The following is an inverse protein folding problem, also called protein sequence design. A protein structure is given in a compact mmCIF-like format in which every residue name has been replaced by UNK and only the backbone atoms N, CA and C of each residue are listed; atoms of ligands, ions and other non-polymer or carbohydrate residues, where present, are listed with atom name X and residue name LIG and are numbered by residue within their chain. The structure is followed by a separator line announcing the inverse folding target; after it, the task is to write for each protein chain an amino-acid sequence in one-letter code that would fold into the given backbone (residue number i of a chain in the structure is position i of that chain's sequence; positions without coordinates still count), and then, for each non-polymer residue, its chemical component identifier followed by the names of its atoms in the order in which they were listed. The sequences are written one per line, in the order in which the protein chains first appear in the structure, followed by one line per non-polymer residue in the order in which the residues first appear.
data_IF_679807535571
#
_entry.id   IF_679807535571
#
_cell.length_a   1.000
_cell.length_b   1.000
_cell.length_c   1.000
_cell.angle_alpha   90.00
_cell.angle_beta   90.00
_cell.angle_gamma   90.00
#
_symmetry.space_group_name_H-M   'P 1'
#
loop_
_entity.id
_entity.type
_entity.pdbx_description
1 polymer ?
#
# COMPACT_ATOMS: atom_id res chain seq x y z
N UNK A 1 -5.84 -65.74 21.01
CA UNK A 1 -7.28 -64.60 21.10
C UNK A 1 -7.02 -63.46 21.66
N UNK A 2 -6.86 -62.84 22.49
CA UNK A 2 -6.66 -61.46 22.93
C UNK A 2 -5.72 -60.83 21.86
N UNK A 3 -4.54 -60.95 22.07
CA UNK A 3 -3.48 -60.44 20.90
C UNK A 3 -3.62 -60.64 19.80
N UNK A 4 -4.40 -61.44 19.25
CA UNK A 4 -4.65 -61.30 18.00
C UNK A 4 -6.13 -60.09 17.55
N UNK A 5 -6.84 -60.24 18.39
CA UNK A 5 -7.80 -59.46 18.16
C UNK A 5 -7.39 -57.60 18.45
N UNK A 6 -6.51 -57.57 19.10
CA UNK A 6 -5.75 -56.03 19.59
C UNK A 6 -5.10 -56.00 18.56
N UNK A 7 -4.22 -57.22 17.83
CA UNK A 7 -3.28 -56.35 16.71
C UNK A 7 -2.87 -55.35 16.20
N UNK A 8 -4.21 -54.78 15.57
CA UNK A 8 -4.78 -54.00 14.59
C UNK A 8 -4.42 -52.14 15.68
N UNK A 9 -5.34 -52.62 16.74
CA UNK A 9 -5.01 -51.37 17.59
C UNK A 9 -3.89 -51.18 18.18
N UNK A 10 -3.12 -52.38 18.49
CA UNK A 10 -1.72 -52.04 18.86
C UNK A 10 -0.53 -50.94 17.23
N UNK A 11 -0.62 -51.89 16.77
CA UNK A 11 -0.38 -51.29 14.81
C UNK A 11 -0.41 -50.14 15.19
N UNK A 12 -1.59 -49.44 15.20
CA UNK A 12 -2.48 -48.46 14.71
C UNK A 12 -1.45 -47.60 16.02
N UNK A 13 -1.65 -47.50 17.18
CA UNK A 13 -0.86 -47.22 18.55
C UNK A 13 0.94 -46.87 17.96
N UNK A 14 1.36 -48.08 17.66
CA UNK A 14 2.69 -48.16 17.56
C UNK A 14 3.04 -47.16 16.29
N UNK A 15 2.48 -47.11 14.99
CA UNK A 15 2.31 -46.85 14.16
C UNK A 15 1.85 -44.95 13.63
N UNK A 16 1.93 -44.56 14.99
CA UNK A 16 1.54 -43.24 15.05
C UNK A 16 0.01 -42.94 14.05
N UNK A 17 -0.92 -43.83 14.09
CA UNK A 17 -2.04 -43.71 13.06
C UNK A 17 -3.07 -42.80 13.92
N UNK A 18 -2.70 -42.33 15.31
CA UNK A 18 -3.66 -41.27 15.88
C UNK A 18 -2.71 -39.79 15.92
N UNK A 19 -1.50 -39.73 15.47
CA UNK A 19 -0.82 -38.69 15.30
C UNK A 19 -1.32 -37.51 13.89
N UNK A 20 -2.89 -37.26 14.39
CA UNK A 20 -3.38 -36.62 13.18
C UNK A 20 -4.55 -35.63 14.29
N UNK A 21 -4.83 -34.45 13.71
CA UNK A 21 -6.47 -33.53 14.00
C UNK A 21 -7.31 -34.62 14.59
N UNK A 22 -7.60 -34.49 15.33
CA UNK A 22 -8.55 -35.33 15.94
C UNK A 22 -8.75 -37.06 16.19
N UNK A 23 -7.54 -36.74 16.03
CA UNK A 23 -6.78 -38.29 16.52
C UNK A 23 -6.91 -39.17 17.34
N UNK A 24 -7.45 -38.33 18.93
CA UNK A 24 -8.06 -39.35 19.79
C UNK A 24 -9.40 -39.58 19.90
N UNK A 25 -10.18 -38.73 18.87
CA UNK A 25 -11.26 -39.14 18.60
C UNK A 25 -11.41 -40.89 17.99
N UNK A 26 -10.90 -41.02 16.77
CA UNK A 26 -10.24 -41.77 16.22
C UNK A 26 -9.97 -43.28 17.07
N UNK A 27 -8.74 -42.75 17.82
CA UNK A 27 -8.49 -43.68 18.98
C UNK A 27 -10.14 -44.40 20.46
N UNK A 28 -10.93 -43.33 20.59
CA UNK A 28 -11.88 -43.96 21.36
C UNK A 28 -12.84 -45.27 20.60
N UNK A 29 -12.87 -44.96 19.06
CA UNK A 29 -13.86 -45.71 17.89
C UNK A 29 -12.98 -47.20 18.13
N UNK A 30 -11.79 -47.51 18.15
CA UNK A 30 -11.04 -48.86 17.78
C UNK A 30 -10.75 -49.39 18.75
N UNK A 31 -10.92 -49.37 20.25
CA UNK A 31 -11.41 -50.28 21.40
C UNK A 31 -12.74 -50.79 21.36
N UNK A 32 -13.45 -50.22 20.73
CA UNK A 32 -14.84 -50.71 20.94
C UNK A 32 -14.93 -51.79 19.88
N UNK A 33 -14.33 -51.45 18.52
CA UNK A 33 -14.35 -52.52 17.61
C UNK A 33 -13.73 -53.78 18.10
N UNK A 34 -12.60 -53.81 18.50
CA UNK A 34 -11.76 -54.60 19.34
C UNK A 34 -12.19 -55.65 20.52
N UNK A 35 -13.29 -54.66 20.86
CA UNK A 35 -14.39 -55.63 22.28
C UNK A 35 -15.26 -56.19 21.30
N UNK A 36 -15.83 -55.67 20.61
CA UNK A 36 -16.79 -56.70 19.90
C UNK A 36 -16.32 -58.03 19.22
N UNK A 37 -15.58 -57.97 18.16
CA UNK A 37 -14.60 -59.09 17.93
C UNK A 37 -14.49 -59.81 19.03
N UNK A 38 -13.76 -59.69 19.90
CA UNK A 38 -13.33 -60.03 21.35
C UNK A 38 -14.46 -60.69 21.74
N UNK A 39 -15.66 -60.42 22.23
CA UNK A 39 -16.77 -60.92 22.61
C UNK A 39 -17.40 -62.45 21.81
N UNK A 40 -17.06 -62.58 19.83
CA UNK A 40 -17.58 -63.07 19.56
C UNK A 40 -16.88 -64.32 19.67
N UNK A 41 -15.34 -64.95 20.11
CA UNK A 41 -14.68 -65.94 20.03
C UNK A 41 -15.05 -66.99 20.92
N UNK A 42 -15.24 -68.00 20.71
CA UNK A 42 -15.71 -69.29 21.61
C UNK A 42 -14.32 -69.16 21.92
N UNK A 43 -14.70 -70.35 23.47
CA UNK A 43 -13.93 -70.96 24.15
C UNK A 43 -12.72 -69.77 25.07
N UNK A 44 -12.55 -68.93 25.43
CA UNK A 44 -11.70 -67.68 26.03
C UNK A 44 -11.85 -67.99 27.27
N UNK A 45 -12.22 -68.94 28.06
CA UNK A 45 -12.28 -69.40 29.73
C UNK A 45 -12.75 -68.43 30.99
N UNK A 46 -12.61 -68.83 31.83
CA UNK A 46 -13.58 -68.20 33.42
C UNK A 46 -12.10 -66.90 33.21
N UNK A 47 -10.80 -66.58 33.08
CA UNK A 47 -10.21 -65.62 32.88
C UNK A 47 -10.03 -64.47 32.10
N UNK A 48 -10.74 -64.71 31.22
CA UNK A 48 -11.40 -63.95 29.92
C UNK A 48 -11.09 -62.43 30.24
N UNK A 49 -12.18 -62.44 31.43
CA UNK A 49 -12.45 -60.60 31.34
C UNK A 49 -11.34 -60.29 32.36
N UNK A 50 -10.66 -60.87 33.23
CA UNK A 50 -9.69 -60.07 33.85
C UNK A 50 -8.83 -59.57 33.18
N UNK A 51 -8.41 -60.60 31.65
CA UNK A 51 -7.30 -60.54 31.10
C UNK A 51 -7.55 -59.20 29.85
N UNK A 52 -8.80 -58.87 30.11
CA UNK A 52 -8.96 -58.01 28.71
C UNK A 52 -9.03 -56.59 29.86
N UNK A 53 -9.69 -56.58 30.86
CA UNK A 53 -9.12 -55.63 31.72
C UNK A 53 -8.07 -54.93 32.61
N UNK A 54 -6.93 -55.70 32.31
CA UNK A 54 -5.54 -55.90 32.54
C UNK A 54 -4.75 -55.02 30.87
N UNK A 55 -5.49 -55.59 29.75
CA UNK A 55 -4.75 -54.63 28.78
C UNK A 55 -5.35 -53.46 27.88
N UNK A 56 -6.97 -53.53 28.82
CA UNK A 56 -7.33 -51.88 28.41
C UNK A 56 -6.46 -50.91 29.67
N UNK A 57 -6.49 -51.29 30.83
CA UNK A 57 -5.59 -50.52 31.88
C UNK A 57 -4.47 -50.35 30.98
N UNK A 58 -3.37 -51.35 30.54
CA UNK A 58 -2.02 -51.02 29.88
C UNK A 58 -2.11 -50.14 28.32
N UNK A 59 -3.48 -49.89 28.21
CA UNK A 59 -3.21 -48.55 26.70
C UNK A 59 -3.92 -47.34 27.47
N UNK A 60 -3.91 -46.97 28.55
CA UNK A 60 -4.48 -45.87 29.52
C UNK A 60 -2.94 -44.82 28.91
N UNK A 61 -1.69 -45.23 29.43
CA UNK A 61 -0.42 -44.52 28.95
C UNK A 61 -0.28 -44.12 27.12
N UNK A 62 -1.01 -44.48 26.85
CA UNK A 62 -1.40 -44.49 25.07
C UNK A 62 -2.24 -43.37 24.47
N UNK A 63 -3.16 -43.88 25.44
CA UNK A 63 -4.42 -43.23 25.09
C UNK A 63 -3.88 -41.17 25.58
N UNK A 64 -3.25 -41.37 27.01
CA UNK A 64 -3.19 -39.93 27.20
C UNK A 64 -1.82 -39.34 26.38
N UNK A 65 -1.03 -40.03 26.09
CA UNK A 65 0.04 -39.38 24.57
C UNK A 65 -0.99 -38.79 23.94
N UNK A 66 -2.11 -39.86 23.16
CA UNK A 66 -2.50 -39.29 21.78
C UNK A 66 -2.96 -38.23 22.38
N UNK A 67 -4.13 -38.47 23.54
CA UNK A 67 -5.07 -37.08 23.95
C UNK A 67 -4.15 -35.32 23.71
N UNK A 68 -3.09 -35.53 24.32
CA UNK A 68 -1.95 -34.77 24.57
C UNK A 68 -1.25 -33.99 22.99
N UNK A 69 -0.66 -35.07 22.29
CA UNK A 69 -0.84 -34.91 21.03
C UNK A 69 -1.59 -34.03 20.32
N UNK A 70 -3.16 -34.83 20.11
CA UNK A 70 -4.02 -34.19 19.79
C UNK A 70 -4.25 -32.41 19.87
N UNK A 71 -4.21 -32.37 21.20
CA UNK A 71 -4.62 -31.21 22.00
C UNK A 71 -3.55 -29.95 21.40
N UNK A 72 -2.21 -30.47 21.49
CA UNK A 72 -1.21 -29.51 20.73
C UNK A 72 -1.24 -29.26 19.63
N UNK A 73 -1.68 -29.96 18.57
CA UNK A 73 -2.13 -30.16 17.35
C UNK A 73 -3.18 -28.76 17.21
N UNK A 74 -4.10 -29.18 17.62
CA UNK A 74 -5.30 -28.21 17.75
C UNK A 74 -4.93 -27.08 18.42
N UNK A 75 -3.97 -26.66 19.05
CA UNK A 75 -3.79 -25.19 19.14
C UNK A 75 -2.47 -24.56 18.23
N UNK A 76 -1.73 -25.26 17.43
CA UNK A 76 -0.57 -25.08 16.21
C UNK A 76 -2.12 -25.24 15.63
N UNK A 77 -2.48 -25.66 14.99
CA UNK A 77 -3.72 -25.42 13.91
C UNK A 77 -4.55 -23.86 14.20
N UNK A 78 -4.91 -23.78 15.08
CA UNK A 78 -5.39 -21.96 16.13
C UNK A 78 -4.19 -20.90 15.47
N UNK A 79 -3.08 -21.18 16.57
CA UNK A 79 -2.31 -20.13 16.05
C UNK A 79 -1.78 -20.19 14.66
N UNK A 80 -1.23 -20.73 13.84
CA UNK A 80 -1.20 -20.72 12.29
C UNK A 80 -2.69 -20.26 11.81
N UNK A 81 -3.75 -20.46 12.19
CA UNK A 81 -4.72 -19.70 11.58
C UNK A 81 -4.92 -18.06 12.01
N UNK A 82 -4.24 -18.09 13.49
CA UNK A 82 -4.79 -16.28 13.81
C UNK A 82 -3.77 -15.57 13.29
N UNK A 83 -2.36 -16.69 12.68
CA UNK A 83 -1.01 -15.82 12.42
C UNK A 83 -1.61 -15.33 11.08
N UNK A 84 -2.46 -16.54 9.95
CA UNK A 84 -2.60 -15.75 9.00
C UNK A 84 -3.74 -14.77 9.05
N UNK A 85 -4.62 -15.08 9.31
CA UNK A 85 -5.33 -13.77 9.92
C UNK A 85 -5.00 -12.51 10.05
N UNK A 86 -3.96 -12.53 11.02
CA UNK A 86 -3.41 -11.15 11.19
C UNK A 86 -2.23 -10.54 10.10
N UNK A 87 -2.00 -11.80 9.47
CA UNK A 87 -0.87 -11.21 8.29
C UNK A 87 -1.80 -10.55 7.31
N UNK A 88 -3.37 -11.16 6.99
CA UNK A 88 -4.00 -10.67 5.68
C UNK A 88 -4.47 -9.50 6.31
N UNK A 89 -4.76 -9.21 7.15
CA UNK A 89 -5.34 -8.06 7.80
C UNK A 89 -4.19 -6.84 7.51
N UNK A 90 -2.82 -7.13 7.79
CA UNK A 90 -1.37 -6.05 7.86
C UNK A 90 -1.60 -5.75 6.55
N UNK A 91 -1.67 -6.90 5.08
CA UNK A 91 -1.63 -6.49 4.29
C UNK A 91 -2.39 -5.93 3.67
N UNK A 92 -3.78 -5.92 3.97
CA UNK A 92 -5.20 -5.05 3.50
C UNK A 92 -4.74 -3.64 3.60
N UNK A 93 -4.18 -3.43 4.97
CA UNK A 93 -3.81 -2.43 5.50
C UNK A 93 -2.93 -1.73 4.94
N UNK A 94 -1.73 -2.43 4.51
CA UNK A 94 -0.71 -2.07 3.27
C UNK A 94 -1.25 -1.65 2.25
N UNK A 95 -2.09 -2.42 1.73
CA UNK A 95 -2.55 -1.63 0.46
C UNK A 95 -3.12 -1.05 0.40
N UNK A 96 -4.05 -0.85 0.91
CA UNK A 96 -5.18 1.01 0.96
C UNK A 96 -4.51 1.80 1.57
N UNK A 97 -3.06 1.87 2.40
CA UNK A 97 -1.60 2.87 2.23
C UNK A 97 -1.14 3.29 0.90
N UNK A 98 -1.10 2.25 -0.06
CA UNK A 98 -0.42 2.16 -0.69
C UNK A 98 -1.28 2.74 -1.67
N UNK A 99 -2.42 2.53 -2.40
CA UNK A 99 -3.70 2.95 -2.86
C UNK A 99 -3.82 4.85 -2.43
N UNK A 100 -4.02 4.92 -1.36
CA UNK A 100 -4.23 6.33 -1.07
C UNK A 100 -2.73 7.20 -1.40
N UNK A 101 -1.24 6.67 -1.04
CA UNK A 101 -0.60 6.99 -1.13
C UNK A 101 -0.88 7.65 -3.14
N UNK A 102 -1.16 6.64 -3.88
CA UNK A 102 -0.51 6.87 -5.17
C UNK A 102 -2.37 8.00 -5.58
N UNK A 103 -3.26 7.93 -4.96
CA UNK A 103 -4.29 9.48 -5.37
C UNK A 103 -3.31 10.22 -4.53
N UNK A 104 -2.87 10.33 -3.82
CA UNK A 104 -2.17 11.49 -2.74
C UNK A 104 -1.41 11.85 -4.07
N UNK A 105 -0.49 11.39 -4.79
CA UNK A 105 0.68 11.73 -5.81
C UNK A 105 0.15 12.34 -7.25
N UNK A 106 -1.25 11.57 -7.34
CA UNK A 106 -2.04 11.46 -9.09
C UNK A 106 -2.57 13.34 -9.05
N UNK A 107 -3.06 13.86 -7.67
CA UNK A 107 -3.90 15.02 -7.62
C UNK A 107 -3.06 16.15 -7.81
N UNK A 108 -1.70 16.28 -7.15
CA UNK A 108 -0.94 17.28 -7.58
C UNK A 108 0.03 17.23 -8.92
N UNK A 109 0.32 16.04 -9.52
CA UNK A 109 0.41 16.04 -11.05
C UNK A 109 -0.04 16.75 -12.04
N UNK A 110 -1.93 16.06 -11.84
CA UNK A 110 -2.95 16.84 -12.68
C UNK A 110 -3.23 17.90 -12.54
N UNK A 111 -3.39 18.60 -11.35
CA UNK A 111 -3.20 20.16 -11.19
C UNK A 111 -1.97 20.60 -11.48
N UNK A 112 -0.84 20.01 -11.85
CA UNK A 112 0.51 20.92 -11.75
C UNK A 112 0.50 20.84 -13.63
N UNK A 113 -0.17 19.76 -14.13
CA UNK A 113 -0.31 19.62 -15.44
C UNK A 113 -1.24 20.74 -15.96
N UNK A 114 -2.51 20.53 -15.45
CA UNK A 114 -3.61 21.60 -16.18
C UNK A 114 -3.10 23.30 -16.16
N UNK A 115 -2.26 23.24 -14.75
CA UNK A 115 -1.88 24.76 -14.66
C UNK A 115 -0.71 25.31 -15.46
N UNK A 116 0.11 24.32 -16.17
CA UNK A 116 1.14 24.19 -17.43
C UNK A 116 0.29 24.23 -18.61
N UNK A 117 -0.51 23.87 -18.97
CA UNK A 117 -1.49 24.11 -20.16
C UNK A 117 -2.00 25.27 -19.94
N UNK A 118 -2.37 25.67 -18.76
CA UNK A 118 -2.88 27.32 -18.67
C UNK A 118 -2.17 28.62 -19.10
N UNK A 119 -0.98 28.25 -18.54
CA UNK A 119 0.22 29.08 -18.29
C UNK A 119 0.66 29.29 -20.19
N UNK A 120 0.59 28.24 -20.75
CA UNK A 120 1.21 27.87 -21.74
C UNK A 120 -0.21 28.50 -22.73
N UNK A 121 -1.54 28.56 -22.60
CA UNK A 121 -2.25 29.14 -23.52
C UNK A 121 -2.68 30.59 -23.13
N UNK A 122 -2.02 31.38 -21.82
CA UNK A 122 -1.69 32.36 -21.64
C UNK A 122 -0.87 32.82 -22.80
N UNK A 123 0.10 32.65 -22.26
CA UNK A 123 1.34 32.86 -23.53
C UNK A 123 1.00 33.37 -24.82
N UNK A 124 0.69 31.80 -25.64
CA UNK A 124 0.12 32.08 -26.42
C UNK A 124 -0.97 32.84 -27.33
N UNK A 125 -1.82 33.18 -26.22
CA UNK A 125 -3.08 34.38 -26.64
C UNK A 125 -2.17 35.65 -26.53
N UNK A 126 -1.14 35.63 -26.12
CA UNK A 126 -0.39 37.02 -25.51
C UNK A 126 0.08 37.39 -27.07
N UNK A 127 1.50 35.84 -27.10
CA UNK A 127 2.15 36.26 -28.32
C UNK A 127 0.78 36.83 -29.93
N UNK A 128 -0.39 36.41 -29.84
CA UNK A 128 -1.38 36.36 -30.81
C UNK A 128 -2.19 37.91 -30.77
N UNK A 129 -2.00 38.30 -29.91
CA UNK A 129 -2.62 39.81 -29.49
C UNK A 129 -1.00 40.88 -29.58
N UNK A 130 -0.36 40.41 -29.26
CA UNK A 130 0.78 41.30 -29.61
C UNK A 130 0.82 41.38 -31.39
N UNK A 131 1.10 40.19 -31.89
CA UNK A 131 1.30 40.37 -33.49
C UNK A 131 0.38 41.15 -33.93
N UNK A 132 -1.14 40.88 -33.83
CA UNK A 132 -2.55 41.99 -34.15
C UNK A 132 -2.15 43.13 -33.65
N UNK A 133 -1.60 43.77 -32.62
CA UNK A 133 -1.11 45.05 -32.43
C UNK A 133 0.01 45.52 -33.07
N UNK A 134 1.16 44.77 -33.59
CA UNK A 134 1.75 45.04 -34.94
C UNK A 134 1.19 45.19 -36.11
N UNK A 135 0.23 44.43 -36.65
CA UNK A 135 -0.17 44.38 -37.71
C UNK A 135 -1.36 45.97 -37.67
N UNK A 136 -2.21 46.04 -36.66
CA UNK A 136 -2.97 47.21 -36.93
C UNK A 136 -1.70 48.51 -36.88
N UNK A 137 -0.86 48.65 -36.15
CA UNK A 137 0.12 49.49 -36.09
C UNK A 137 0.64 50.06 -37.80
N UNK A 138 1.09 48.87 -38.53
CA UNK A 138 2.00 48.63 -39.71
C UNK A 138 0.54 49.31 -40.56
N UNK A 139 -1.05 48.85 -40.36
CA UNK A 139 -1.74 49.18 -41.67
C UNK A 139 -2.13 50.61 -41.14
N UNK A 140 -1.58 51.28 -39.75
CA UNK A 140 -2.03 52.49 -39.53
C UNK A 140 -1.33 53.35 -40.23
N UNK A 141 0.53 52.99 -40.45
CA UNK A 141 0.79 53.77 -40.77
C UNK A 141 1.16 53.33 -42.33
N UNK A 142 0.77 52.54 -42.85
CA UNK A 142 0.96 52.68 -44.39
C UNK A 142 -0.48 53.22 -44.87
N UNK A 143 -1.68 53.49 -44.23
CA UNK A 143 -2.70 54.61 -44.34
C UNK A 143 -2.13 55.94 -44.39
N UNK A 144 -1.59 56.21 -43.07
CA UNK A 144 -1.40 57.88 -43.50
C UNK A 144 0.09 58.14 -44.14
N UNK A 145 0.83 56.99 -44.56
CA UNK A 145 1.97 57.04 -45.78
C UNK A 145 1.21 57.46 -47.28
N UNK A 146 -0.08 57.40 -47.25
CA UNK A 146 -1.07 56.91 -48.55
C UNK A 146 -1.48 58.10 -48.34
N UNK A 147 -2.09 58.75 -47.02
CA UNK A 147 -2.82 59.88 -47.09
C UNK A 147 -1.56 61.26 -47.32
N UNK A 148 -0.75 60.96 -46.60
CA UNK A 148 0.11 62.05 -47.23
C UNK A 148 0.98 62.10 -48.41
N UNK A 149 0.95 61.20 -49.32
CA UNK A 149 1.30 61.01 -50.43
C UNK A 149 0.29 62.05 -51.96
N UNK A 150 -0.88 61.38 -50.95
CA UNK A 150 -2.09 62.20 -51.83
C UNK A 150 -1.72 63.93 -51.09
N UNK A 151 -1.51 64.04 -49.98
CA UNK A 151 -1.43 65.76 -49.84
C UNK A 151 -0.28 66.28 -50.27
N UNK A 152 0.17 66.75 -50.87
CA UNK A 152 1.34 67.50 -51.58
C UNK A 152 1.97 68.40 -50.47
N UNK A 153 3.00 68.33 -49.68
CA UNK A 153 4.18 68.54 -49.70
C UNK A 153 3.44 69.87 -48.17
N UNK A 154 3.27 69.35 -46.99
CA UNK A 154 3.52 70.63 -45.44
C UNK A 154 4.48 69.20 -44.27
N UNK A 155 5.05 69.64 -44.19
CA UNK A 155 6.07 69.43 -42.47
C UNK A 155 5.44 68.69 -41.77
N UNK A 156 5.71 67.96 -40.76
CA UNK A 156 5.24 67.16 -39.67
C UNK A 156 5.34 67.90 -38.30
N UNK A 157 4.52 67.62 -37.59
CA UNK A 157 5.19 67.44 -36.67
C UNK A 157 5.11 66.22 -35.82
N UNK A 158 5.23 65.31 -34.85
CA UNK A 158 5.36 64.63 -33.57
C UNK A 158 4.68 63.86 -32.47
N UNK A 159 5.36 62.88 -32.20
CA UNK A 159 4.64 61.48 -31.64
C UNK A 159 3.85 61.88 -30.50
N UNK A 160 3.79 63.09 -30.25
CA UNK A 160 3.24 63.43 -29.08
C UNK A 160 1.40 63.90 -28.75
N UNK A 161 1.08 63.73 -30.06
CA UNK A 161 -0.34 64.04 -29.66
C UNK A 161 -1.55 62.63 -30.23
N UNK A 162 -0.32 61.68 -30.02
CA UNK A 162 -1.77 60.31 -30.24
C UNK A 162 -2.25 59.41 -29.51
N UNK A 163 -2.41 59.99 -27.97
CA UNK A 163 -3.14 59.80 -26.94
C UNK A 163 -3.29 58.37 -27.25
N UNK A 164 -2.50 57.43 -27.28
CA UNK A 164 -2.17 55.79 -27.16
C UNK A 164 -1.55 55.96 -25.55
N UNK A 165 -2.10 55.49 -24.77
CA UNK A 165 -0.98 54.70 -23.53
C UNK A 165 -0.35 53.84 -23.53
N UNK A 166 1.09 54.39 -24.39
CA UNK A 166 1.66 53.37 -24.75
C UNK A 166 2.47 52.52 -23.39
N UNK A 167 1.35 51.64 -23.21
CA UNK A 167 2.55 50.59 -22.07
C UNK A 167 3.49 50.13 -22.63
N UNK A 168 4.47 50.86 -22.85
CA UNK A 168 5.99 50.09 -22.76
C UNK A 168 6.36 48.06 -22.81
N UNK A 169 6.58 48.25 -24.17
CA UNK A 169 6.35 46.63 -24.06
C UNK A 169 7.44 46.06 -22.66
N UNK A 170 8.09 47.18 -22.06
CA UNK A 170 8.42 46.56 -20.67
C UNK A 170 7.43 46.73 -19.55
N UNK A 171 6.79 47.36 -19.37
CA UNK A 171 5.47 47.73 -19.09
C UNK A 171 4.29 46.58 -19.01
N UNK A 172 4.27 46.20 -20.10
CA UNK A 172 3.79 45.07 -20.42
C UNK A 172 4.11 43.36 -19.73
N UNK A 173 5.93 43.49 -20.05
CA UNK A 173 6.43 42.19 -19.18
C UNK A 173 6.42 42.16 -17.70
N UNK A 174 6.48 43.67 -17.38
CA UNK A 174 6.27 43.62 -15.81
C UNK A 174 4.65 43.39 -15.30
N UNK A 175 3.90 43.81 -15.81
CA UNK A 175 2.47 43.29 -15.32
C UNK A 175 2.27 41.72 -15.64
N UNK A 176 2.86 41.41 -16.28
CA UNK A 176 2.91 39.88 -16.79
C UNK A 176 3.53 39.26 -16.11
N UNK A 177 4.74 39.45 -15.68
CA UNK A 177 5.40 38.96 -13.88
C UNK A 177 4.39 38.87 -13.01
N UNK A 178 3.97 40.09 -12.34
CA UNK A 178 3.08 40.36 -11.26
C UNK A 178 1.76 39.23 -11.72
N UNK A 179 1.38 39.47 -12.99
CA UNK A 179 0.11 38.90 -12.73
C UNK A 179 0.92 36.78 -12.57
N UNK A 180 1.81 36.69 -13.68
CA UNK A 180 2.11 35.48 -13.18
C UNK A 180 2.70 34.98 -11.27
N UNK A 181 3.60 36.01 -10.94
CA UNK A 181 3.37 35.95 -9.75
C UNK A 181 2.16 35.75 -8.12
N UNK A 182 1.01 36.66 -8.65
CA UNK A 182 -0.20 36.44 -8.14
C UNK A 182 -0.72 34.81 -8.25
N UNK A 183 -1.00 33.86 -9.92
CA UNK A 183 -0.90 32.97 -9.88
C UNK A 183 -0.27 31.89 -9.28
N UNK A 184 0.79 32.15 -9.05
CA UNK A 184 1.75 31.10 -8.71
C UNK A 184 1.88 31.26 -6.90
N UNK A 185 1.51 32.32 -6.15
CA UNK A 185 1.52 32.69 -4.83
C UNK A 185 -0.08 32.13 -4.80
N UNK A 186 -1.19 32.31 -5.86
CA UNK A 186 -2.06 31.73 -5.21
C UNK A 186 -2.24 30.10 -4.91
N UNK A 187 -2.18 29.33 -6.54
CA UNK A 187 -1.50 28.26 -6.26
C UNK A 187 -0.33 27.13 -4.89
N UNK A 188 1.38 27.98 -4.62
CA UNK A 188 1.55 27.86 -3.91
C UNK A 188 0.52 27.74 -2.29
N UNK A 189 -0.42 28.20 -2.35
CA UNK A 189 -1.48 28.65 -1.51
C UNK A 189 -2.40 27.53 -1.00
N UNK A 190 -2.24 27.14 -2.64
CA UNK A 190 -3.08 25.95 -2.21
C UNK A 190 -3.32 24.53 -2.03
N UNK A 191 -1.54 24.25 -2.46
CA UNK A 191 -1.17 23.09 -1.95
C UNK A 191 -0.26 23.07 -0.81
N UNK A 192 -0.32 24.25 -0.56
CA UNK A 192 -0.28 24.46 1.27
C UNK A 192 -1.39 23.82 1.78
N UNK A 193 -2.23 24.57 1.90
CA UNK A 193 -3.70 24.19 2.37
C UNK A 193 -3.88 22.55 2.22
N UNK A 194 -3.76 22.07 0.79
CA UNK A 194 -4.01 20.64 0.99
C UNK A 194 -3.43 19.86 1.63
N UNK A 195 -2.13 20.48 1.97
CA UNK A 195 -1.07 19.41 2.51
C UNK A 195 -1.06 19.83 4.30
N UNK A 196 -1.71 20.94 4.54
CA UNK A 196 -2.42 21.24 6.30
C UNK A 196 -3.75 20.25 6.03
N UNK A 197 -4.29 20.04 5.29
CA UNK A 197 -5.75 18.69 5.52
C UNK A 197 -5.34 17.26 5.39
N UNK A 198 -4.30 17.28 4.88
CA UNK A 198 -3.59 15.88 5.73
C UNK A 198 -3.40 15.64 7.13
N UNK A 199 -4.42 15.10 7.81
CA UNK A 199 -4.38 15.17 8.86
C UNK A 199 -3.03 14.56 9.70
N UNK A 200 -2.53 15.26 10.38
CA UNK A 200 -1.42 15.21 11.50
C UNK A 200 -1.87 14.16 12.60
N UNK A 201 -2.04 13.02 11.85
CA UNK A 201 -2.05 12.10 13.41
C UNK A 201 -1.06 11.23 14.15
N UNK A 202 -0.26 11.49 14.78
CA UNK A 202 0.69 11.91 16.07
C UNK A 202 0.92 9.99 15.48
N UNK A 203 2.31 9.87 15.63
CA UNK A 203 3.22 8.82 15.81
C UNK A 203 2.36 7.80 17.55
N UNK A 204 2.48 6.66 17.39
CA UNK A 204 3.53 6.15 18.41
C UNK A 204 5.03 4.99 17.89
N UNK A 205 5.75 5.64 18.76
CA UNK A 205 6.68 4.31 19.18
C UNK A 205 7.05 3.02 18.65
N UNK A 206 8.16 3.01 18.21
CA UNK A 206 8.66 1.56 17.55
C UNK A 206 9.57 1.38 16.92
N UNK A 207 10.05 2.37 15.61
CA UNK A 207 10.83 2.25 14.43
C UNK A 207 11.59 3.37 14.90
N UNK A 208 12.54 3.43 15.83
CA UNK A 208 13.67 4.45 16.21
C UNK A 208 14.46 3.81 16.61
N UNK A 209 13.80 2.51 17.15
CA UNK A 209 15.12 1.97 17.62
C UNK A 209 15.67 0.97 16.55
N UNK A 210 14.99 0.20 15.78
CA UNK A 210 15.59 -0.57 14.54
C UNK A 210 16.51 0.46 13.81
N UNK A 211 16.51 1.63 13.51
CA UNK A 211 17.11 2.28 12.55
C UNK A 211 18.01 2.84 13.19
N UNK A 212 18.28 2.82 14.67
CA UNK A 212 19.58 3.34 15.31
C UNK A 212 20.43 2.12 15.05
N UNK A 213 20.06 0.66 15.47
CA UNK A 213 20.65 -0.55 15.40
C UNK A 213 21.54 -0.73 14.08
N UNK A 214 20.51 0.02 12.65
CA UNK A 214 21.34 -0.23 12.00
C UNK A 214 22.43 0.88 11.22
N UNK A 215 22.23 1.88 11.58
CA UNK A 215 23.34 2.84 11.90
C UNK A 215 24.80 2.89 12.50
N UNK A 216 24.87 1.92 13.19
CA UNK A 216 26.01 1.29 14.16
C UNK A 216 26.36 0.26 13.89
N UNK A 217 25.75 -0.45 13.11
CA UNK A 217 26.33 -1.35 12.51
C UNK A 217 27.30 -1.41 10.65
N UNK A 218 26.45 -0.12 10.27
CA UNK A 218 27.13 0.18 9.30
C UNK A 218 28.45 0.95 9.20
N UNK A 219 28.63 1.90 9.99
CA UNK A 219 29.38 2.46 10.65
C UNK A 219 30.80 2.01 11.42
N UNK A 220 30.84 0.74 11.69
CA UNK A 220 31.57 -0.32 12.44
C UNK A 220 32.54 -1.21 10.94
N UNK A 221 31.63 -1.19 9.98
CA UNK A 221 31.65 -2.05 8.58
C UNK A 221 32.42 -1.21 7.70
N UNK A 222 32.04 0.45 7.82
CA UNK A 222 32.86 0.65 6.46
C UNK A 222 34.16 2.19 7.17
N UNK A 223 34.49 1.98 8.50
CA UNK A 223 35.35 2.81 8.84
C UNK A 223 36.48 2.27 9.05
N UNK A 224 37.03 1.93 7.65
CA UNK A 224 38.73 1.28 7.82
C UNK A 224 39.08 1.06 6.34
N UNK A 225 39.35 1.73 5.97
CA UNK A 225 39.84 2.58 4.44
C UNK A 225 39.76 4.20 4.22
N UNK A 226 40.90 5.08 4.38
CA UNK A 226 40.96 6.20 4.36
C UNK A 226 41.58 6.79 5.51
N UNK A 227 42.94 7.31 6.27
CA UNK A 227 44.50 7.35 5.73
C UNK A 227 45.07 6.90 6.96
#
# INVERSE_FOLDING_TARGET
MLAEVSHDLDAHICNGAYAVSGGYQHFLGDPGEMLECYRQVPGKGIKADKTLVDFLTSKEPAAKVILRADEALAEKEKEVEAQRARAEAAAREQELLWQEKAELQQKPEEQRRSHEEHVQQLMDNLEKEREAQLEELDWTVVQKLQERGQEGGRAAPCKAEWGLTRVSPQEQEVLLHERFQEESSGTEGELHRLQEESPARSRPSGVSTVLGWLGELLSRTLGGVVD
#
